data_IF_859628879196
#
_entry.id   IF_859628879196
#
_cell.length_a   1.000
_cell.length_b   1.000
_cell.length_c   1.000
_cell.angle_alpha   90.00
_cell.angle_beta   90.00
_cell.angle_gamma   90.00
#
_symmetry.space_group_name_H-M   'P 1'
#
loop_
_entity.id
_entity.type
_entity.pdbx_description
1 polymer ?
#
# COMPACT_ATOMS: atom_id res chain seq x y z
N UNK A 1 -10.64 -1.68 -1.47
CA UNK A 1 -9.56 -0.67 -0.97
C UNK A 1 -10.05 0.44 0.25
N UNK A 2 -11.37 1.13 0.06
CA UNK A 2 -12.13 1.89 1.11
C UNK A 2 -12.65 0.46 1.64
N UNK A 3 -13.59 -0.21 1.32
CA UNK A 3 -13.60 -1.55 1.96
C UNK A 3 -12.98 -2.31 2.94
N UNK A 4 -11.81 -2.11 2.36
CA UNK A 4 -10.56 -3.22 3.00
C UNK A 4 -10.18 -2.35 4.20
N UNK A 5 -9.97 -1.04 4.07
CA UNK A 5 -9.64 -0.27 5.41
C UNK A 5 -10.76 -0.40 6.56
N UNK A 6 -12.49 -0.56 6.40
CA UNK A 6 -13.43 -0.50 7.20
C UNK A 6 -13.29 -2.05 7.64
N UNK A 7 -12.58 -3.21 6.68
CA UNK A 7 -13.03 -4.38 7.55
C UNK A 7 -11.24 -4.80 8.36
N UNK A 8 -10.43 -3.74 8.03
CA UNK A 8 -9.27 -3.97 8.86
C UNK A 8 -9.40 -3.21 10.56
N UNK A 9 -10.03 -2.15 10.14
CA UNK A 9 -10.50 -1.46 11.68
C UNK A 9 -12.07 -2.29 12.65
N UNK A 10 -12.51 -2.70 12.08
CA UNK A 10 -13.02 -3.91 12.82
C UNK A 10 -12.55 -5.16 13.08
N UNK A 11 -12.12 -5.80 12.61
CA UNK A 11 -10.62 -6.94 13.19
C UNK A 11 -10.00 -6.28 14.12
N UNK A 12 -9.21 -5.48 14.10
CA UNK A 12 -8.83 -4.47 15.46
C UNK A 12 -9.77 -4.47 16.33
N UNK A 13 -10.78 -3.62 16.31
CA UNK A 13 -11.95 -3.58 17.40
C UNK A 13 -12.43 -5.07 18.49
N UNK A 14 -12.52 -5.60 17.28
CA UNK A 14 -12.84 -7.19 17.48
C UNK A 14 -11.90 -7.59 18.66
N UNK A 15 -10.32 -7.40 18.43
CA UNK A 15 -9.60 -7.97 18.79
C UNK A 15 -8.87 -7.33 20.56
N UNK A 16 -9.65 -5.71 20.67
CA UNK A 16 -9.50 -4.94 21.99
C UNK A 16 -10.68 -5.31 22.82
N UNK A 17 -11.40 -6.40 22.80
CA UNK A 17 -12.52 -6.61 23.31
C UNK A 17 -12.25 -8.23 23.78
N UNK A 18 -11.14 -8.77 22.99
CA UNK A 18 -11.20 -10.11 23.04
C UNK A 18 -9.91 -10.27 24.79
N UNK A 19 -10.19 -11.84 25.50
CA UNK A 19 -9.46 -12.54 25.93
C UNK A 19 -8.29 -13.20 25.51
N UNK A 20 -7.26 -13.79 25.68
CA UNK A 20 -6.71 -15.09 25.41
C UNK A 20 -6.08 -15.83 26.65
N UNK A 21 -5.93 -17.26 26.25
CA UNK A 21 -5.14 -17.77 26.80
C UNK A 21 -3.83 -18.21 26.74
N UNK A 22 -2.96 -17.75 27.41
CA UNK A 22 -1.42 -17.93 26.84
C UNK A 22 -0.91 -19.15 27.67
N UNK A 23 -0.33 -20.04 27.08
CA UNK A 23 0.83 -21.50 28.21
C UNK A 23 1.83 -21.06 28.43
N UNK A 24 2.65 -20.76 29.10
CA UNK A 24 3.60 -20.57 29.45
C UNK A 24 4.73 -21.17 30.28
N UNK A 25 5.88 -21.07 30.85
CA UNK A 25 6.55 -22.14 31.51
C UNK A 25 6.13 -21.87 32.38
N UNK A 26 5.59 -20.63 33.57
CA UNK A 26 4.74 -20.35 34.96
C UNK A 26 3.34 -21.33 35.12
N UNK A 27 2.27 -21.82 33.69
CA UNK A 27 1.29 -22.18 33.73
C UNK A 27 0.57 -21.58 32.73
N UNK A 28 -0.68 -21.72 32.88
CA UNK A 28 -1.96 -21.58 32.46
C UNK A 28 -2.58 -19.55 32.74
N UNK A 29 -2.24 -18.99 32.02
CA UNK A 29 -2.35 -17.52 32.14
C UNK A 29 -3.54 -16.98 31.20
N UNK A 30 -4.85 -16.48 31.50
CA UNK A 30 -5.27 -15.31 31.10
C UNK A 30 -5.05 -13.93 31.05
N UNK A 31 -5.02 -13.57 29.30
CA UNK A 31 -3.74 -12.42 29.10
C UNK A 31 -4.78 -11.75 28.16
N UNK A 32 -5.27 -10.26 28.40
CA UNK A 32 -5.93 -9.19 28.04
C UNK A 32 -5.52 -8.66 26.60
N UNK A 33 -5.66 -8.34 25.56
CA UNK A 33 -5.64 -7.24 24.60
C UNK A 33 -4.40 -6.40 25.35
N UNK A 34 -3.02 -6.43 24.65
CA UNK A 34 -1.94 -5.33 25.14
C UNK A 34 -2.51 -4.02 24.27
N UNK A 35 -3.30 -3.09 24.99
CA UNK A 35 -3.55 -1.86 24.20
C UNK A 35 -2.58 -0.92 24.00
N UNK A 36 -1.44 -1.01 24.64
CA UNK A 36 0.00 -0.32 23.79
C UNK A 36 0.23 -0.59 22.76
N UNK A 37 0.69 -2.06 22.37
CA UNK A 37 1.53 -2.47 21.28
C UNK A 37 0.46 -2.53 20.16
N UNK A 38 -0.53 -3.22 20.59
CA UNK A 38 -1.92 -3.31 19.44
C UNK A 38 -1.96 -1.72 19.00
N UNK A 39 -2.19 -0.65 19.55
CA UNK A 39 -2.41 0.47 19.34
C UNK A 39 -1.70 0.91 17.96
N UNK A 40 -0.23 0.90 18.78
CA UNK A 40 0.66 1.45 17.89
C UNK A 40 0.83 0.99 16.69
N UNK A 41 1.02 -0.41 16.78
CA UNK A 41 0.88 -1.30 15.32
C UNK A 41 0.00 -0.97 14.39
N UNK A 42 -1.42 -0.70 14.96
CA UNK A 42 -2.92 -0.86 14.14
C UNK A 42 -2.51 0.66 13.49
N UNK A 43 -1.67 1.70 14.14
CA UNK A 43 -1.38 3.30 13.67
C UNK A 43 -0.81 3.66 12.49
N UNK A 44 0.27 2.73 12.75
CA UNK A 44 1.32 2.60 11.62
C UNK A 44 1.11 1.83 11.11
N UNK A 45 0.26 0.48 11.00
CA UNK A 45 -0.16 -0.28 9.41
C UNK A 45 -1.26 0.43 8.97
N UNK A 46 -2.00 1.50 9.54
CA UNK A 46 -2.94 2.79 9.10
C UNK A 46 -2.40 3.60 7.65
N UNK A 47 -1.60 4.00 8.39
CA UNK A 47 -0.59 5.19 8.09
C UNK A 47 0.13 4.79 6.77
N UNK A 48 1.03 3.57 6.88
CA UNK A 48 1.00 2.64 6.08
C UNK A 48 0.71 2.57 4.61
N UNK A 49 -0.41 2.05 4.70
CA UNK A 49 -1.84 1.64 4.01
C UNK A 49 -2.14 2.67 2.91
N UNK A 50 -2.92 4.23 4.25
CA UNK A 50 -2.91 5.16 3.40
C UNK A 50 -1.77 5.94 2.31
N UNK A 51 -0.58 6.00 3.21
CA UNK A 51 0.36 6.63 2.06
C UNK A 51 0.78 5.67 1.09
N UNK A 52 0.37 4.29 0.86
CA UNK A 52 0.57 3.42 -0.49
C UNK A 52 -0.43 3.92 -1.23
N UNK A 53 -2.01 4.57 -0.44
CA UNK A 53 -3.53 4.53 -1.03
C UNK A 53 -2.94 5.59 -1.96
N UNK A 54 -2.10 6.63 -1.17
CA UNK A 54 -1.51 8.12 -1.97
C UNK A 54 -0.93 7.57 -3.38
N UNK A 55 0.48 7.00 -2.94
CA UNK A 55 1.24 6.60 -4.06
C UNK A 55 0.33 6.25 -5.28
N UNK A 56 -0.80 5.22 -4.92
CA UNK A 56 -1.70 4.65 -6.09
C UNK A 56 -2.34 5.78 -6.82
N UNK A 57 -2.95 6.46 -6.15
CA UNK A 57 -3.65 7.45 -6.43
C UNK A 57 -3.25 8.54 -7.36
N UNK A 58 -1.80 8.86 -7.00
CA UNK A 58 -0.64 9.54 -7.84
C UNK A 58 -0.31 8.99 -9.19
N UNK A 59 -0.24 8.06 -9.38
CA UNK A 59 0.09 6.94 -10.21
C UNK A 59 -0.65 6.96 -11.23
N UNK A 60 -2.12 6.32 -10.87
CA UNK A 60 -3.42 6.30 -11.69
C UNK A 60 -3.51 7.62 -12.17
N UNK A 61 -3.46 8.92 -11.34
CA UNK A 61 -3.92 10.53 -12.30
C UNK A 61 -2.77 10.36 -13.05
N UNK A 62 -1.79 10.88 -13.19
CA UNK A 62 -0.73 10.91 -13.96
C UNK A 62 -0.70 9.89 -15.31
N UNK A 63 -0.98 8.59 -14.98
CA UNK A 63 -1.16 7.83 -16.02
C UNK A 63 -2.67 7.76 -17.40
N UNK A 64 -3.78 8.16 -16.26
CA UNK A 64 -4.49 8.74 -17.04
C UNK A 64 -4.39 10.11 -17.70
N UNK A 65 -3.76 10.94 -17.26
CA UNK A 65 -3.50 12.29 -17.93
C UNK A 65 -2.64 11.73 -19.23
N UNK A 66 -1.86 10.85 -19.26
CA UNK A 66 -1.18 10.57 -20.44
C UNK A 66 -2.18 9.47 -21.35
N UNK A 67 -2.89 8.78 -20.89
CA UNK A 67 -3.78 7.97 -21.58
C UNK A 67 -4.11 8.94 -22.26
N UNK A 68 -5.20 10.20 -21.77
CA UNK A 68 -5.55 11.17 -22.43
C UNK A 68 -5.27 12.08 -23.82
N UNK A 69 -3.46 12.41 -23.45
CA UNK A 69 -2.86 12.69 -24.40
C UNK A 69 -2.75 12.02 -25.41
N UNK A 70 -2.46 10.76 -25.94
CA UNK A 70 -2.43 9.78 -26.90
C UNK A 70 -3.48 9.89 -27.97
N UNK A 71 -3.41 9.58 -29.37
CA UNK A 71 -4.18 9.97 -30.56
C UNK A 71 -5.22 8.57 -30.13
N UNK A 72 -6.55 8.63 -30.97
CA UNK A 72 -6.98 7.83 -30.93
C UNK A 72 -6.92 6.36 -31.51
N UNK A 73 -6.00 6.67 -32.82
CA UNK A 73 -4.88 5.40 -33.56
C UNK A 73 -3.89 4.70 -32.03
N UNK A 74 -3.57 5.36 -31.48
CA UNK A 74 -2.17 5.06 -30.47
C UNK A 74 -3.32 3.97 -29.24
N UNK A 75 -4.77 4.37 -28.60
CA UNK A 75 -5.62 4.24 -27.78
C UNK A 75 -6.37 2.72 -28.33
N UNK A 76 -6.42 2.78 -29.95
CA UNK A 76 -7.17 1.22 -30.42
C UNK A 76 -6.09 0.53 -30.47
N UNK A 77 -4.79 0.91 -31.30
CA UNK A 77 -3.85 -0.27 -30.79
C UNK A 77 -3.35 -0.75 -29.87
N UNK A 78 -3.49 0.05 -28.05
CA UNK A 78 -3.40 -0.37 -26.98
C UNK A 78 -4.97 -1.00 -26.28
N UNK A 79 -6.07 -0.93 -26.87
CA UNK A 79 -6.73 -1.75 -26.76
C UNK A 79 -6.72 -2.96 -27.62
N UNK A 80 -6.80 -3.09 -29.06
CA UNK A 80 -6.42 -4.56 -29.43
C UNK A 80 -5.97 -4.97 -29.00
N UNK A 81 -4.05 -4.70 -28.84
CA UNK A 81 -2.94 -5.22 -28.20
C UNK A 81 -3.01 -6.15 -27.03
N UNK A 82 -3.77 -5.25 -25.78
CA UNK A 82 -3.32 -5.60 -24.76
C UNK A 82 -4.87 -6.09 -24.06
N UNK A 83 -6.50 -5.81 -24.49
CA UNK A 83 -7.54 -6.26 -24.36
C UNK A 83 -7.81 -7.34 -25.14
N UNK A 84 -7.56 -7.86 -26.41
CA UNK A 84 -8.18 -8.12 -27.28
C UNK A 84 -7.29 -9.56 -27.70
N UNK A 85 -6.09 -9.30 -27.24
CA UNK A 85 -4.96 -10.54 -27.46
C UNK A 85 -5.03 -10.96 -29.16
N UNK A 86 -4.95 -9.71 -29.78
CA UNK A 86 -5.04 -9.72 -31.19
C UNK A 86 -2.99 -9.72 -31.82
N UNK A 87 -2.56 -9.76 -32.61
CA UNK A 87 -1.44 -9.70 -32.89
C UNK A 87 -1.05 -8.61 -33.71
N UNK A 88 -1.54 -7.50 -33.09
CA UNK A 88 -0.88 -6.37 -33.89
C UNK A 88 0.30 -6.07 -34.35
N UNK A 89 0.48 -5.55 -35.69
CA UNK A 89 1.61 -5.82 -36.43
C UNK A 89 2.22 -4.62 -35.95
N UNK A 90 3.56 -4.74 -34.45
CA UNK A 90 4.67 -4.05 -34.68
C UNK A 90 4.34 -2.71 -34.63
N UNK A 91 3.66 -2.03 -33.16
CA UNK A 91 3.86 -0.61 -32.90
C UNK A 91 4.89 -0.59 -31.79
N UNK A 92 5.96 -1.23 -31.61
CA UNK A 92 7.25 -0.76 -30.66
C UNK A 92 7.10 0.49 -30.00
N UNK A 93 7.20 1.24 -31.12
CA UNK A 93 7.18 2.89 -30.51
C UNK A 93 5.83 3.34 -29.30
N UNK A 94 5.09 2.78 -29.79
CA UNK A 94 4.21 3.21 -28.50
C UNK A 94 4.09 2.09 -27.51
N UNK A 95 4.63 1.09 -27.45
CA UNK A 95 5.15 0.27 -26.06
C UNK A 95 6.19 0.68 -25.34
N UNK A 96 7.08 1.28 -26.15
CA UNK A 96 8.27 1.55 -25.49
C UNK A 96 7.54 3.37 -24.96
N UNK A 97 7.07 3.94 -25.60
CA UNK A 97 6.38 5.27 -25.14
C UNK A 97 5.53 5.41 -23.96
N UNK A 98 5.10 3.69 -23.69
CA UNK A 98 4.41 3.63 -22.20
C UNK A 98 5.13 3.35 -21.45
N UNK A 99 6.14 2.67 -22.00
CA UNK A 99 6.82 2.07 -20.56
C UNK A 99 7.62 2.59 -20.21
N UNK A 100 8.42 3.76 -21.06
CA UNK A 100 8.87 5.06 -20.65
C UNK A 100 8.18 5.97 -19.53
N UNK A 101 6.59 6.05 -19.53
CA UNK A 101 5.83 7.15 -18.69
C UNK A 101 5.96 6.06 -17.99
N UNK A 102 5.51 4.97 -17.58
CA UNK A 102 5.22 4.08 -16.77
C UNK A 102 7.08 4.44 -15.35
N UNK A 103 7.95 4.33 -16.43
CA UNK A 103 8.87 4.16 -15.63
C UNK A 103 9.10 5.94 -14.86
N UNK A 104 9.05 6.95 -15.48
CA UNK A 104 8.85 8.28 -15.23
C UNK A 104 7.84 8.39 -14.06
N UNK A 105 6.29 8.26 -14.24
CA UNK A 105 5.34 7.69 -12.76
C UNK A 105 6.13 7.05 -12.03
N UNK A 106 6.78 5.58 -12.01
CA UNK A 106 7.24 5.42 -10.68
C UNK A 106 8.52 5.77 -9.94
N UNK A 107 9.41 6.40 -10.95
CA UNK A 107 10.24 7.24 -10.49
C UNK A 107 9.89 8.45 -9.50
N UNK A 108 9.00 9.58 -10.29
CA UNK A 108 8.58 10.56 -9.58
C UNK A 108 7.80 10.13 -8.35
N UNK A 109 7.41 8.85 -8.14
CA UNK A 109 6.14 8.25 -7.06
C UNK A 109 7.12 8.16 -6.37
N UNK A 110 8.61 7.36 -6.23
CA UNK A 110 9.17 6.95 -5.36
C UNK A 110 10.17 7.92 -4.82
N UNK A 111 11.04 9.54 -5.45
CA UNK A 111 10.72 10.38 -5.27
C UNK A 111 9.82 11.38 -3.63
N UNK A 112 8.33 11.29 -4.13
CA UNK A 112 7.62 12.00 -3.62
C UNK A 112 6.56 11.15 -2.14
N UNK A 113 6.77 9.73 -2.36
CA UNK A 113 5.91 9.07 -1.33
C UNK A 113 7.69 8.49 -0.57
N UNK A 114 8.79 8.56 -1.01
CA UNK A 114 10.12 8.55 -0.08
C UNK A 114 9.79 6.52 -0.02
N UNK A 115 9.01 5.85 -1.31
CA UNK A 115 8.80 4.86 -1.92
C UNK A 115 10.54 3.61 -2.14
N UNK A 116 11.15 4.46 -1.37
CA UNK A 116 12.37 3.10 -0.91
C UNK A 116 11.33 1.60 -0.70
N UNK A 117 12.37 0.88 -1.66
CA UNK A 117 12.16 -0.66 -1.07
C UNK A 117 11.43 -1.44 0.15
N UNK A 118 11.24 -0.31 0.89
CA UNK A 118 10.73 -0.71 2.19
C UNK A 118 9.03 -1.43 2.38
N UNK A 119 8.57 -1.50 1.37
CA UNK A 119 6.92 -2.22 1.37
C UNK A 119 7.32 -3.88 0.99
N UNK A 120 8.57 -3.63 1.12
CA UNK A 120 8.48 -5.70 1.72
C UNK A 120 8.89 -5.91 3.07
N UNK A 121 9.26 -4.77 3.61
CA UNK A 121 9.61 -5.15 4.96
C UNK A 121 7.81 -5.14 6.19
N UNK A 122 8.01 -6.12 6.62
CA UNK A 122 6.58 -5.64 7.79
C UNK A 122 6.57 -4.50 8.05
N UNK A 123 5.61 -3.96 8.85
CA UNK A 123 5.47 -3.16 9.55
C UNK A 123 6.70 -3.43 10.95
N UNK A 124 7.24 -2.63 11.67
CA UNK A 124 8.06 -3.12 12.33
C UNK A 124 7.01 -3.18 13.69
N UNK A 125 7.19 -5.06 14.05
CA UNK A 125 6.39 -5.09 15.30
C UNK A 125 6.54 -4.61 17.13
N UNK A 126 5.84 -4.35 17.29
CA UNK A 126 6.01 -3.45 18.94
C UNK A 126 7.47 -4.01 19.24
N UNK A 127 7.72 -5.29 19.56
CA UNK A 127 8.97 -5.50 19.69
C UNK A 127 10.50 -4.54 19.44
N UNK A 128 10.20 -3.98 18.22
CA UNK A 128 11.38 -3.03 17.51
C UNK A 128 11.07 -1.54 17.80
N UNK A 129 10.10 -0.78 18.16
CA UNK A 129 9.92 0.51 18.53
C UNK A 129 10.32 0.62 19.84
N UNK A 130 11.48 2.21 19.40
CA UNK A 130 12.08 2.69 20.59
C UNK A 130 10.73 3.23 21.30
N UNK A 131 11.05 4.06 22.47
CA UNK A 131 10.18 4.91 22.99
C UNK A 131 10.07 6.27 22.30
N UNK A 132 11.37 6.06 21.96
CA UNK A 132 10.94 7.79 20.83
C UNK A 132 10.14 7.57 19.72
N UNK A 133 10.57 6.19 18.77
CA UNK A 133 9.14 6.29 17.99
C UNK A 133 7.66 6.10 18.29
N UNK A 134 7.28 6.17 19.71
CA UNK A 134 5.91 5.43 20.53
C UNK A 134 5.60 7.19 20.68
N UNK A 135 6.38 7.83 20.96
CA UNK A 135 6.22 9.58 21.48
C UNK A 135 5.67 10.26 20.02
N UNK A 136 6.94 9.88 19.33
CA UNK A 136 5.96 10.30 17.33
C UNK A 136 4.71 10.21 17.03
N UNK A 137 4.38 8.60 17.59
CA UNK A 137 3.04 8.14 17.40
C UNK A 137 2.02 8.91 17.87
N UNK A 138 2.12 9.81 19.35
CA UNK A 138 1.32 10.07 20.22
C UNK A 138 1.30 11.66 20.07
N UNK A 139 2.29 12.52 19.25
CA UNK A 139 2.15 13.74 19.10
C UNK A 139 1.65 14.39 17.62
N UNK A 140 1.31 13.25 16.67
CA UNK A 140 0.62 13.41 15.30
C UNK A 140 -1.04 13.45 15.81
#
# INVERSE_FOLDING_TARGET
>A
MEEELLEYERGFYDQTFSTQVQYTSLGINVVAFKVEHGVCDHVMAGEAKQERLNALKFKQKHFKEYLNSLSSKELEYLVQYHLEESTASEQQAIDVAILDEISEIEEASSYRYKTTRAYMKPPPVASELTDEHMLELLEA
#
